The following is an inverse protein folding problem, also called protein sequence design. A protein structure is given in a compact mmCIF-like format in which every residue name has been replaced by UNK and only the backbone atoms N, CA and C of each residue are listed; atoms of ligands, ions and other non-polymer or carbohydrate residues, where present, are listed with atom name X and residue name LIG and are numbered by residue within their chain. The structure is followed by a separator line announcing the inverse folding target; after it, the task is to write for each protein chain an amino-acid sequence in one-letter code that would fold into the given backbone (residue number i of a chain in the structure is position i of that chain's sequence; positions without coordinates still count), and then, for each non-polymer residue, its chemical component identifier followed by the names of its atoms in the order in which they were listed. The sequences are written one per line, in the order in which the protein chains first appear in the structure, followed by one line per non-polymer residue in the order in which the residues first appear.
data_IF_277720277039
#
_entry.id   IF_277720277039
#
_cell.length_a   1.000
_cell.length_b   1.000
_cell.length_c   1.000
_cell.angle_alpha   90.00
_cell.angle_beta   90.00
_cell.angle_gamma   90.00
#
_symmetry.space_group_name_H-M   'P 1'
#
loop_
_entity.id
_entity.type
_entity.pdbx_description
1 polymer ?
#
# COMPACT_ATOMS: atom_id res chain seq x y z
N UNK A 1 -24.14 6.29 11.14
CA UNK A 1 -22.89 5.99 10.63
C UNK A 1 -22.17 7.39 10.87
N UNK A 2 -21.20 7.30 11.41
CA UNK A 2 -20.10 8.26 11.81
C UNK A 2 -19.60 9.30 10.84
N UNK A 3 -20.21 10.40 11.03
CA UNK A 3 -19.38 11.43 9.55
C UNK A 3 -18.04 11.18 9.22
N UNK A 4 -17.64 10.93 8.13
CA UNK A 4 -16.79 11.06 7.25
C UNK A 4 -15.69 12.26 7.98
N UNK A 5 -14.21 11.85 9.04
CA UNK A 5 -13.78 12.96 9.11
C UNK A 5 -13.07 13.61 7.94
N UNK A 6 -13.74 14.53 7.51
CA UNK A 6 -13.32 15.02 6.06
C UNK A 6 -12.32 16.19 6.73
N UNK A 7 -11.71 16.17 7.68
CA UNK A 7 -10.11 16.97 7.43
C UNK A 7 -9.05 15.82 7.04
N UNK A 8 -9.43 14.61 7.62
CA UNK A 8 -8.16 12.94 7.50
C UNK A 8 -8.31 12.94 6.06
N UNK A 9 -9.69 12.89 5.38
CA UNK A 9 -9.71 12.73 3.93
C UNK A 9 -8.57 13.94 2.83
N UNK A 10 -9.05 14.88 3.27
CA UNK A 10 -8.49 16.17 2.66
C UNK A 10 -6.94 16.03 2.46
N UNK A 11 -6.60 16.23 3.81
CA UNK A 11 -5.15 15.79 4.64
C UNK A 11 -4.31 14.60 3.51
N UNK A 12 -4.82 13.22 3.71
CA UNK A 12 -4.40 12.18 2.35
C UNK A 12 -4.25 12.44 1.24
N UNK A 13 -5.43 13.09 0.66
CA UNK A 13 -5.54 13.53 -0.28
C UNK A 13 -4.66 14.61 -0.88
N UNK A 14 -4.80 15.79 -0.37
CA UNK A 14 -3.55 16.60 -0.15
C UNK A 14 -1.91 16.42 -0.65
N UNK A 15 -1.73 15.41 0.57
CA UNK A 15 -0.55 14.79 0.91
C UNK A 15 0.02 13.77 -0.38
N UNK A 16 -1.54 12.86 -0.99
CA UNK A 16 -0.31 12.41 -1.75
C UNK A 16 -0.49 12.81 -3.06
N UNK A 17 -1.26 14.20 -3.29
CA UNK A 17 -0.95 15.01 -4.46
C UNK A 17 0.49 15.68 -4.78
N UNK A 18 1.25 16.14 -3.70
CA UNK A 18 1.86 16.87 -3.07
C UNK A 18 2.77 15.48 -3.79
N UNK A 19 3.16 14.65 -3.15
CA UNK A 19 3.83 13.45 -3.37
C UNK A 19 4.07 13.37 -4.82
N UNK A 20 3.45 13.23 -5.63
CA UNK A 20 2.70 13.10 -7.18
C UNK A 20 3.21 14.14 -7.50
N UNK A 21 3.14 15.58 -7.39
CA UNK A 21 3.91 16.49 -7.72
C UNK A 21 5.34 16.57 -7.46
N UNK A 22 5.31 16.16 -5.96
CA UNK A 22 7.08 16.27 -6.07
C UNK A 22 7.59 15.25 -6.85
N UNK A 23 7.25 14.22 -6.77
CA UNK A 23 7.87 12.84 -7.85
C UNK A 23 7.55 13.60 -9.27
N UNK A 24 7.12 13.81 -9.91
CA UNK A 24 6.79 14.62 -11.00
C UNK A 24 7.72 16.25 -11.21
N UNK A 25 7.89 16.79 -10.24
CA UNK A 25 8.93 18.12 -10.60
C UNK A 25 10.29 17.66 -10.33
N UNK A 26 10.71 16.62 -9.52
CA UNK A 26 11.98 16.26 -9.98
C UNK A 26 11.91 15.58 -11.07
N UNK A 27 11.14 14.84 -11.19
CA UNK A 27 10.78 14.07 -12.72
C UNK A 27 11.46 14.62 -13.63
N UNK A 28 10.96 15.92 -14.10
CA UNK A 28 11.05 16.94 -15.31
C UNK A 28 11.83 18.14 -15.22
N UNK A 29 12.39 18.42 -13.76
CA UNK A 29 13.06 19.89 -13.37
C UNK A 29 14.55 19.34 -13.18
N UNK A 30 15.25 17.87 -12.33
CA UNK A 30 16.04 17.62 -12.10
C UNK A 30 16.95 17.08 -12.99
N UNK A 31 16.60 16.74 -13.77
CA UNK A 31 16.93 15.62 -15.01
C UNK A 31 16.79 16.19 -16.51
N UNK A 32 16.68 17.52 -16.55
CA UNK A 32 16.57 18.31 -17.74
C UNK A 32 17.63 18.08 -19.05
N UNK A 33 18.37 17.39 -18.80
CA UNK A 33 19.75 16.84 -19.52
C UNK A 33 19.60 15.77 -20.58
N UNK A 34 18.81 14.78 -19.77
CA UNK A 34 18.20 13.36 -20.56
C UNK A 34 17.16 12.58 -20.54
N UNK A 35 16.01 13.10 -21.17
CA UNK A 35 14.61 12.53 -21.05
C UNK A 35 14.89 10.88 -21.37
N UNK A 36 15.88 9.53 -21.61
CA UNK A 36 15.86 8.62 -21.59
C UNK A 36 15.05 7.81 -20.51
N UNK A 37 14.81 6.54 -21.41
CA UNK A 37 14.29 5.32 -19.88
C UNK A 37 15.16 5.56 -18.76
N UNK A 38 16.63 5.65 -18.94
CA UNK A 38 17.31 5.52 -17.70
C UNK A 38 17.38 6.31 -16.77
N UNK A 39 16.91 7.67 -17.26
CA UNK A 39 16.84 8.75 -16.39
C UNK A 39 15.06 8.11 -15.61
N UNK A 40 14.34 8.17 -16.14
CA UNK A 40 12.76 7.69 -15.80
C UNK A 40 13.12 7.09 -14.42
N UNK A 41 14.11 5.72 -14.54
CA UNK A 41 14.23 4.33 -13.64
C UNK A 41 14.85 5.25 -11.71
N UNK A 42 15.79 6.04 -12.49
CA UNK A 42 16.39 7.01 -11.53
C UNK A 42 15.33 8.01 -10.87
N UNK A 43 14.49 8.45 -11.37
CA UNK A 43 13.38 9.08 -11.10
C UNK A 43 12.28 8.20 -9.89
N UNK A 44 12.53 7.58 -9.50
CA UNK A 44 11.66 7.58 -8.30
C UNK A 44 10.23 6.90 -9.26
N UNK A 45 9.92 5.89 -10.27
CA UNK A 45 9.32 5.20 -11.09
C UNK A 45 8.24 4.43 -10.37
N UNK A 46 9.30 3.80 -9.24
CA UNK A 46 8.44 3.01 -8.06
C UNK A 46 7.25 4.17 -7.27
N UNK A 47 7.56 5.02 -6.58
CA UNK A 47 7.08 5.66 -5.53
C UNK A 47 5.78 6.67 -6.62
N UNK A 48 6.41 6.70 -7.98
CA UNK A 48 5.66 7.67 -8.62
C UNK A 48 3.51 6.60 -8.94
N UNK A 49 4.61 5.28 -9.37
CA UNK A 49 3.60 4.27 -9.57
C UNK A 49 2.63 3.87 -8.85
N UNK A 50 3.19 3.40 -7.27
CA UNK A 50 2.44 3.37 -5.82
C UNK A 50 1.81 4.19 -5.45
N UNK A 51 2.09 5.92 -5.71
CA UNK A 51 1.47 6.55 -5.28
C UNK A 51 0.58 6.96 -6.24
N UNK A 52 0.19 6.85 -7.36
CA UNK A 52 -0.66 7.16 -8.57
C UNK A 52 -1.56 5.83 -8.76
N UNK A 53 -1.21 4.14 -8.29
CA UNK A 53 -2.08 3.44 -8.25
C UNK A 53 -3.23 3.96 -6.61
N UNK A 54 -2.58 4.10 -5.65
CA UNK A 54 -3.02 4.12 -4.60
C UNK A 54 -3.70 5.28 -4.69
N UNK A 55 -3.74 6.15 -5.15
CA UNK A 55 -4.84 7.54 -5.75
C UNK A 55 -5.67 6.91 -6.54
N UNK A 56 -5.54 6.22 -8.05
CA UNK A 56 -6.77 5.77 -8.02
C UNK A 56 -7.45 4.97 -7.88
N UNK A 57 -7.02 4.04 -6.99
CA UNK A 57 -7.80 2.82 -6.04
C UNK A 57 -8.58 3.35 -5.14
N UNK A 58 -7.95 4.48 -4.15
CA UNK A 58 -8.77 4.77 -3.40
C UNK A 58 -9.71 5.80 -3.65
N UNK A 59 -9.20 6.89 -4.68
CA UNK A 59 -10.66 7.86 -5.62
C UNK A 59 -11.57 6.83 -6.09
N UNK A 60 -11.14 5.62 -6.81
CA UNK A 60 -12.67 4.80 -7.63
C UNK A 60 -13.18 3.88 -6.23
N UNK A 61 -12.76 3.43 -5.20
CA UNK A 61 -13.57 3.18 -4.28
C UNK A 61 -14.68 4.01 -3.66
N UNK A 62 -13.65 5.20 -3.37
CA UNK A 62 -14.77 6.35 -2.97
C UNK A 62 -15.63 7.42 -3.80
N UNK A 63 -15.50 7.05 -4.79
CA UNK A 63 -16.41 7.74 -5.94
C UNK A 63 -17.45 6.08 -6.04
N UNK A 64 -17.15 5.15 -6.22
CA UNK A 64 -17.79 3.98 -6.61
C UNK A 64 -18.91 3.47 -5.17
N UNK A 65 -18.72 3.76 -3.95
CA UNK A 65 -19.01 3.72 -2.43
C UNK A 65 -20.03 5.06 -2.33
N UNK A 66 -19.70 6.39 -3.17
CA UNK A 66 -20.50 7.35 -3.17
C UNK A 66 -21.47 6.98 -3.57
N UNK A 67 -21.95 6.41 -4.75
CA UNK A 67 -22.91 5.74 -5.76
C UNK A 67 -23.89 4.31 -5.00
N UNK A 68 -23.27 4.23 -3.82
CA UNK A 68 -23.94 3.04 -3.32
C UNK A 68 -24.46 3.88 -1.74
N UNK A 69 -25.16 2.76 -1.45
CA UNK A 69 -25.70 3.07 0.03
C UNK A 69 -24.31 3.37 1.02
N UNK A 70 -23.48 3.19 0.53
CA UNK A 70 -22.71 3.13 1.43
C UNK A 70 -21.63 4.56 2.00
N UNK A 71 -22.28 5.56 0.89
CA UNK A 71 -22.23 7.02 0.96
C UNK A 71 -20.31 7.51 0.95
N UNK A 72 -19.80 7.00 1.72
CA UNK A 72 -18.28 7.28 1.32
C UNK A 72 -17.66 6.46 1.71
N UNK A 73 -15.83 6.30 1.15
CA UNK A 73 -15.14 5.67 1.65
C UNK A 73 -14.75 6.23 3.25
N UNK A 74 -14.45 5.38 4.34
CA UNK A 74 -13.97 5.76 6.10
C UNK A 74 -13.08 6.04 5.58
N UNK A 75 -12.29 7.29 6.64
CA UNK A 75 -11.39 8.26 6.92
C UNK A 75 -9.97 6.99 6.91
N UNK A 76 -9.87 5.72 7.76
CA UNK A 76 -9.04 4.90 8.23
C UNK A 76 -8.43 3.96 6.71
N UNK A 77 -9.19 4.19 5.56
CA UNK A 77 -8.99 3.86 4.15
C UNK A 77 -7.88 4.73 3.70
N UNK A 78 -8.24 5.87 3.65
CA UNK A 78 -7.58 6.97 3.35
C UNK A 78 -6.12 7.25 4.31
N UNK A 79 -6.16 7.16 5.09
CA UNK A 79 -4.73 6.97 6.23
C UNK A 79 -3.59 5.68 5.99
N UNK A 80 -4.60 4.64 6.02
CA UNK A 80 -3.88 3.52 5.64
C UNK A 80 -3.28 3.25 4.22
N UNK A 81 -3.84 3.68 2.89
CA UNK A 81 -3.14 3.73 2.11
C UNK A 81 -2.51 4.69 1.49
N UNK A 82 -2.66 6.08 2.36
CA UNK A 82 -1.37 7.09 2.49
C UNK A 82 -0.03 7.17 3.15
N UNK A 83 -0.43 5.76 3.85
CA UNK A 83 0.61 5.36 4.74
C UNK A 83 1.34 4.36 4.15
N UNK A 84 0.92 3.78 3.64
CA UNK A 84 1.53 2.59 2.79
C UNK A 84 2.11 3.52 1.31
N UNK A 85 1.54 4.13 0.51
CA UNK A 85 2.59 5.38 -0.25
C UNK A 85 3.86 5.92 -0.09
N UNK A 86 3.68 6.47 1.60
CA UNK A 86 3.89 7.34 2.35
C UNK A 86 5.46 6.74 2.55
N UNK A 87 5.27 5.27 3.46
CA UNK A 87 6.57 5.37 3.59
C UNK A 87 7.53 4.63 2.61
N UNK A 88 7.24 4.21 1.38
CA UNK A 88 8.14 4.18 0.03
C UNK A 88 8.46 5.31 -0.08
N UNK A 89 7.90 6.53 -0.25
CA UNK A 89 8.29 7.62 -0.77
C UNK A 89 9.30 8.56 0.33
N UNK A 90 8.59 8.33 1.60
CA UNK A 90 9.62 9.01 2.77
C UNK A 90 10.98 8.17 2.74
N UNK A 91 11.08 6.72 2.38
CA UNK A 91 12.20 6.51 3.03
C UNK A 91 13.14 6.85 1.37
N UNK A 92 12.28 6.58 0.40
CA UNK A 92 13.38 6.85 -0.73
C UNK A 92 13.79 8.32 -1.03
N UNK A 93 12.64 9.53 -0.30
CA UNK A 93 13.54 10.88 0.36
C UNK A 93 14.31 11.03 0.90
N UNK A 94 14.91 10.44 2.25
CA UNK A 94 15.27 10.77 3.06
C UNK A 94 16.82 9.34 3.05
N UNK A 95 16.53 8.74 1.88
CA UNK A 95 17.67 7.92 1.41
C UNK A 95 17.69 6.97 2.63
N UNK A 96 16.71 6.28 3.15
CA UNK A 96 16.66 5.68 4.50
C UNK A 96 16.89 3.92 4.34
N UNK A 97 16.88 3.46 2.81
CA UNK A 97 16.97 2.67 2.42
C UNK A 97 18.23 2.24 2.15
N UNK A 98 19.55 2.56 2.34
CA UNK A 98 21.17 2.61 2.70
C UNK A 98 21.42 2.38 4.22
N UNK A 99 20.23 1.93 4.83
CA UNK A 99 20.39 1.67 6.75
C UNK A 99 20.04 0.43 6.28
N UNK A 100 21.29 -0.26 6.83
CA UNK A 100 20.92 -1.74 7.05
C UNK A 100 19.32 -2.37 7.58
N UNK A 101 18.87 -3.41 6.95
CA UNK A 101 18.03 -4.17 7.22
C UNK A 101 16.37 -2.71 7.26
N UNK A 102 16.41 -1.82 6.87
CA UNK A 102 15.33 -0.37 6.81
C UNK A 102 14.52 -1.21 5.63
N UNK A 103 14.79 -1.86 4.48
CA UNK A 103 14.03 -2.48 3.40
C UNK A 103 12.73 -3.18 4.26
N UNK A 104 13.43 -4.47 4.75
CA UNK A 104 12.40 -5.11 5.07
C UNK A 104 12.20 -4.69 6.58
N UNK A 105 11.93 -3.85 7.36
CA UNK A 105 11.11 -3.21 7.84
C UNK A 105 9.65 -2.16 7.11
N UNK A 106 10.31 -1.31 6.22
CA UNK A 106 9.58 -1.35 5.08
C UNK A 106 8.45 -2.40 4.56
N UNK A 107 8.85 -3.91 3.92
CA UNK A 107 8.31 -4.85 3.21
C UNK A 107 7.68 -5.19 4.99
N UNK A 108 8.31 -5.17 6.23
CA UNK A 108 7.29 -6.00 6.87
C UNK A 108 6.08 -5.10 7.41
N UNK A 109 6.14 -4.09 7.62
CA UNK A 109 5.22 -2.71 7.76
C UNK A 109 4.21 -2.80 6.85
N UNK A 110 4.16 -3.13 5.51
CA UNK A 110 3.52 -2.76 4.41
C UNK A 110 2.57 -4.37 4.31
N UNK A 111 2.93 -5.62 5.16
CA UNK A 111 2.42 -6.63 5.14
C UNK A 111 1.51 -6.03 6.39
N UNK A 112 1.71 -5.37 7.57
CA UNK A 112 0.58 -5.39 8.49
C UNK A 112 -0.62 -4.18 8.08
N UNK A 113 -0.29 -3.36 7.44
CA UNK A 113 -0.69 -2.11 6.65
C UNK A 113 -1.89 -2.53 5.66
N UNK A 114 -1.28 -3.25 4.43
CA UNK A 114 -2.24 -3.82 3.45
C UNK A 114 -3.04 -5.01 4.15
N UNK A 115 -2.92 -5.58 5.11
CA UNK A 115 -3.35 -6.38 5.44
C UNK A 115 -4.49 -5.92 6.64
N UNK A 116 -4.39 -5.19 7.54
CA UNK A 116 -5.27 -4.67 8.07
C UNK A 116 -6.18 -3.42 7.45
N UNK A 117 -5.69 -3.05 6.33
CA UNK A 117 -6.71 -2.20 5.06
C UNK A 117 -7.45 -3.31 4.03
N UNK A 118 -7.23 -4.70 3.67
CA UNK A 118 -7.57 -5.35 3.01
C UNK A 118 -8.66 -6.18 4.45
N UNK A 119 -8.39 -7.00 5.32
CA UNK A 119 -9.36 -7.73 6.23
C UNK A 119 -10.49 -6.47 6.59
N UNK A 120 -10.10 -5.27 6.81
CA UNK A 120 -11.38 -4.37 7.54
C UNK A 120 -12.16 -3.85 6.19
N UNK A 121 -11.14 -3.90 5.03
CA UNK A 121 -12.35 -3.67 3.81
C UNK A 121 -13.10 -4.43 3.68
N UNK A 122 -12.97 -5.59 3.38
CA UNK A 122 -14.00 -7.56 3.53
C UNK A 122 -14.94 -7.29 4.48
N UNK A 123 -14.65 -7.18 6.03
CA UNK A 123 -15.44 -6.59 7.18
C UNK A 123 -16.65 -5.42 6.73
N UNK A 124 -16.07 -4.53 6.71
CA UNK A 124 -17.14 -3.47 6.11
C UNK A 124 -18.12 -3.95 4.93
N UNK A 125 -17.80 -4.26 4.06
CA UNK A 125 -18.25 -5.03 3.10
C UNK A 125 -19.41 -6.20 3.29
N UNK A 126 -18.91 -7.22 3.97
CA UNK A 126 -19.26 -8.23 4.31
C UNK A 126 -20.57 -7.55 5.46
N UNK A 127 -20.55 -6.48 6.47
CA UNK A 127 -21.07 -6.47 7.01
C UNK A 127 -21.95 -5.41 6.38
N UNK A 128 -21.94 -4.68 6.15
CA UNK A 128 -23.36 -3.83 4.95
C UNK A 128 -23.89 -4.47 3.95
N UNK A 129 -23.56 -5.49 3.41
CA UNK A 129 -24.49 -6.39 2.17
C UNK A 129 -24.77 -7.48 3.01
N UNK A 130 -24.79 -7.47 4.40
CA UNK A 130 -25.30 -8.53 5.30
C UNK A 130 -25.15 -9.99 4.98
N UNK A 131 -23.52 -10.15 4.49
CA UNK A 131 -22.84 -11.72 3.91
C UNK A 131 -22.39 -12.04 4.44
N UNK A 132 -22.89 -13.12 5.50
CA UNK A 132 -22.34 -14.16 6.68
C UNK A 132 -21.14 -14.71 5.94
N UNK A 133 -20.07 -14.08 5.76
CA UNK A 133 -18.51 -14.71 5.25
C UNK A 133 -17.84 -15.27 6.39
N UNK A 134 -17.89 -16.31 6.11
CA UNK A 134 -16.86 -17.05 7.24
C UNK A 134 -15.80 -16.78 7.57
N UNK A 135 -15.18 -16.77 8.85
CA UNK A 135 -13.84 -16.16 9.13
C UNK A 135 -13.13 -16.81 8.19
N UNK A 136 -13.06 -17.76 7.78
CA UNK A 136 -11.38 -18.54 7.01
C UNK A 136 -11.33 -17.76 5.73
N UNK A 137 -12.72 -17.67 5.38
CA UNK A 137 -12.51 -16.90 3.49
C UNK A 137 -12.45 -15.48 3.12
N UNK A 138 -12.29 -14.72 4.76
CA UNK A 138 -12.63 -13.57 5.14
C UNK A 138 -10.81 -13.27 5.01
N UNK A 139 -10.02 -14.29 6.05
CA UNK A 139 -8.49 -14.65 6.03
C UNK A 139 -7.84 -14.69 5.24
N UNK A 140 -8.57 -15.80 4.00
CA UNK A 140 -8.35 -16.56 2.82
C UNK A 140 -7.81 -15.25 1.50
N UNK A 141 -9.25 -14.73 1.70
CA UNK A 141 -9.20 -13.26 0.61
C UNK A 141 -8.07 -12.45 0.97
N UNK A 142 -7.81 -11.79 2.45
CA UNK A 142 -6.90 -10.79 3.14
C UNK A 142 -5.70 -11.05 2.62
N UNK A 143 -5.56 -12.22 2.88
CA UNK A 143 -4.02 -12.94 2.47
C UNK A 143 -3.62 -12.86 1.52
N UNK A 144 -4.71 -13.39 0.39
CA UNK A 144 -4.26 -13.49 -0.97
C UNK A 144 -4.08 -12.37 -2.04
N UNK A 145 -5.05 -11.67 -1.18
CA UNK A 145 -5.42 -10.04 -2.10
C UNK A 145 -3.96 -9.58 -1.49
N UNK A 146 -3.29 -9.11 -0.31
CA UNK A 146 -2.28 -8.56 0.08
C UNK A 146 -0.90 -8.91 -1.00
N UNK A 147 -0.76 -10.56 -0.14
CA UNK A 147 0.31 -11.17 -1.02
C UNK A 147 0.48 -10.83 -2.95
N UNK A 148 -0.86 -10.76 -3.32
CA UNK A 148 -1.02 -10.08 -4.97
C UNK A 148 -0.39 -8.66 -4.79
N UNK A 149 -1.01 -8.15 -3.99
CA UNK A 149 -0.54 -6.70 -4.18
C UNK A 149 1.23 -6.61 -3.95
N UNK A 150 2.01 -7.55 -3.15
CA UNK A 150 3.07 -7.98 -2.93
C UNK A 150 4.05 -8.06 -3.77
N UNK A 151 3.42 -9.09 -4.67
CA UNK A 151 3.89 -9.85 -6.16
C UNK A 151 4.03 -8.61 -7.06
N UNK A 152 2.74 -8.05 -7.46
CA UNK A 152 2.81 -6.96 -8.04
C UNK A 152 3.98 -5.99 -7.86
N UNK A 153 3.87 -5.70 -6.67
CA UNK A 153 5.25 -4.68 -6.56
C UNK A 153 6.54 -5.55 -6.71
N UNK A 154 6.84 -6.35 -6.48
CA UNK A 154 8.08 -7.13 -6.80
C UNK A 154 8.57 -6.95 -8.23
N UNK A 155 7.44 -7.50 -9.15
CA UNK A 155 7.49 -7.13 -10.34
C UNK A 155 7.18 -5.79 -10.95
N UNK A 156 6.99 -4.58 -10.24
CA UNK A 156 7.29 -3.43 -10.84
C UNK A 156 8.89 -3.27 -10.53
N UNK A 157 9.40 -3.68 -9.61
CA UNK A 157 10.49 -3.54 -8.82
C UNK A 157 11.47 -4.06 -10.33
N UNK A 158 11.32 -5.64 -10.55
CA UNK A 158 12.23 -5.78 -11.47
C UNK A 158 11.85 -5.01 -12.74
N UNK A 159 10.91 -4.79 -13.23
CA UNK A 159 10.68 -3.83 -14.44
C UNK A 159 11.29 -2.48 -14.16
N UNK A 160 11.34 -1.92 -13.10
CA UNK A 160 12.33 -0.97 -12.87
C UNK A 160 13.33 -0.48 -13.37
N UNK A 161 14.31 -2.09 -12.26
CA UNK A 161 15.18 -2.18 -12.85
C UNK A 161 15.97 -2.62 -14.22
N UNK A 162 15.55 -3.24 -14.80
CA UNK A 162 15.53 -4.17 -16.15
C UNK A 162 15.02 -2.99 -17.50
N UNK A 163 14.52 -1.92 -17.27
CA UNK A 163 14.05 -1.59 -18.39
C UNK A 163 14.13 0.02 -18.45
N UNK A 164 14.61 0.68 -16.87
CA UNK A 164 14.95 1.96 -16.23
C UNK A 164 16.26 1.89 -15.88
N UNK A 165 16.67 1.56 -14.87
CA UNK A 165 18.00 1.32 -14.47
C UNK A 165 17.95 1.51 -13.12
N UNK A 166 16.78 1.33 -12.26
CA UNK A 166 16.45 2.01 -10.52
C UNK A 166 17.37 1.56 -9.61
N UNK A 167 17.87 -0.30 -10.25
CA UNK A 167 18.57 -0.82 -9.42
C UNK A 167 18.42 -1.25 -8.03
N UNK A 168 16.56 -1.39 -7.80
CA UNK A 168 15.86 -1.47 -6.67
C UNK A 168 16.39 -3.32 -6.09
N UNK A 169 16.66 -3.91 -6.97
CA UNK A 169 16.47 -5.48 -6.70
C UNK A 169 17.34 -6.03 -6.48
N UNK A 170 18.34 -6.57 -5.95
CA UNK A 170 19.92 -6.89 -5.67
C UNK A 170 19.71 -8.50 -6.36
N UNK A 171 18.85 -8.90 -6.48
CA UNK A 171 18.90 -10.20 -7.09
C UNK A 171 17.47 -11.00 -7.14
N UNK A 172 17.26 -12.56 -7.36
CA UNK A 172 16.20 -13.28 -6.40
C UNK A 172 16.18 -13.63 -5.46
N UNK A 173 17.04 -13.70 -4.52
CA UNK A 173 17.05 -13.87 -3.12
C UNK A 173 16.44 -12.21 -2.23
N UNK A 174 16.65 -11.09 -3.15
CA UNK A 174 16.17 -10.41 -2.39
C UNK A 174 14.53 -10.25 -2.25
N UNK A 175 13.56 -10.17 -3.65
CA UNK A 175 12.91 -10.38 -3.74
C UNK A 175 11.48 -11.45 -2.76
N UNK A 176 12.79 -12.46 -2.86
CA UNK A 176 12.43 -13.95 -2.13
C UNK A 176 12.18 -13.70 -0.60
N UNK A 177 13.14 -12.55 0.16
CA UNK A 177 13.65 -11.93 1.56
C UNK A 177 11.92 -11.23 1.64
N UNK A 178 12.08 -10.55 0.92
CA UNK A 178 10.88 -9.22 0.92
C UNK A 178 9.93 -9.92 0.60
N UNK A 179 9.13 -10.89 0.09
CA UNK A 179 8.37 -11.45 0.11
C UNK A 179 7.79 -12.05 1.20
N UNK A 180 8.78 -12.80 1.76
CA UNK A 180 8.99 -13.52 3.33
C UNK A 180 8.72 -13.04 4.25
N UNK A 181 9.69 -11.49 4.56
CA UNK A 181 9.12 -10.60 5.41
C UNK A 181 8.00 -9.73 5.28
N UNK A 182 7.12 -9.82 4.18
CA UNK A 182 6.08 -9.59 4.16
C UNK A 182 5.09 -10.37 4.16
N UNK A 183 4.87 -11.36 4.61
CA UNK A 183 3.88 -12.70 4.74
C UNK A 183 4.14 -12.49 6.14
N UNK A 184 5.01 -12.22 6.81
CA UNK A 184 5.38 -12.61 8.55
C UNK A 184 4.78 -11.35 8.90
N UNK A 185 4.46 -10.05 8.46
CA UNK A 185 3.63 -8.71 8.83
C UNK A 185 2.36 -9.65 8.81
N UNK A 186 1.98 -10.64 7.72
CA UNK A 186 0.68 -10.86 7.22
C UNK A 186 0.28 -11.39 8.34
N UNK A 187 0.64 -12.57 8.40
CA UNK A 187 0.78 -13.74 9.25
C UNK A 187 0.64 -13.19 10.45
N UNK A 188 1.15 -11.94 11.54
CA UNK A 188 0.93 -11.54 12.57
C UNK A 188 -0.26 -10.61 13.00
N UNK A 189 -0.96 -10.33 11.90
CA UNK A 189 -2.23 -9.41 11.89
C UNK A 189 -3.49 -10.48 11.95
N UNK A 190 -3.46 -11.43 11.13
CA UNK A 190 -4.13 -12.17 11.40
C UNK A 190 -4.30 -13.08 12.29
N UNK A 191 -3.19 -14.02 12.89
CA UNK A 191 -2.86 -14.42 14.16
C UNK A 191 -3.83 -13.55 15.49
N UNK A 192 -3.22 -12.44 15.19
CA UNK A 192 -3.36 -11.45 15.99
C UNK A 192 -4.99 -11.14 16.31
N UNK A 193 -5.42 -11.03 15.08
CA UNK A 193 -7.22 -10.92 15.14
C UNK A 193 -7.92 -11.98 15.67
N UNK A 194 -7.16 -13.27 15.15
CA UNK A 194 -7.97 -14.37 15.42
C UNK A 194 -7.97 -14.60 17.16
N UNK A 195 -6.68 -13.77 17.66
CA UNK A 195 -6.74 -14.10 19.20
C UNK A 195 -7.52 -13.26 19.63
N UNK A 196 -7.51 -11.71 19.03
CA UNK A 196 -8.63 -11.12 19.64
C UNK A 196 -10.21 -11.26 19.67
N UNK A 197 -10.28 -12.42 18.41
CA UNK A 197 -11.57 -12.32 18.24
C UNK A 197 -12.42 -13.85 18.98
N UNK A 198 -11.16 -14.93 19.54
CA UNK A 198 -11.57 -15.77 20.35
C UNK A 198 -11.42 -15.09 21.80
N UNK A 199 -10.97 -13.92 22.42
CA UNK A 199 -10.60 -13.47 23.53
C UNK A 199 -12.56 -12.95 23.62
N UNK A 200 -12.84 -12.21 22.84
CA UNK A 200 -14.20 -11.43 22.86
C UNK A 200 -15.73 -12.33 22.16
N UNK A 201 -15.06 -13.93 22.45
CA UNK A 201 -16.56 -14.82 22.44
C UNK A 201 -16.33 -15.65 23.96
N UNK A 202 -15.35 -15.36 24.52
CA UNK A 202 -15.13 -15.69 25.78
C UNK A 202 -15.55 -15.03 27.47
N UNK A 203 -15.40 -13.92 26.88
CA UNK A 203 -16.27 -12.77 27.65
C UNK A 203 -17.49 -12.45 27.58
#
# INVERSE_FOLDING_TARGET
MRSQNKWVVNFCRGFLAATLFYVLYNGLVADQSDLSPAAWGRLWLGPFLTTIVLWFVLEGAHWYLKRTRFGHLPAVFWALGTALGGIDFGANTFSLFEIQNFDKIVHFSTGILGTVFFLNLIRVISRFYQYNIPRIVVYYVTLTTTNLFSVIYEIAELIGDRYYGAHNVTGAFDTSSDLLVNNLGIILVLVGDFVISRIRKAG
#
